data_IF_668086249000
#
_entry.id   IF_668086249000
#
_cell.length_a   1.000
_cell.length_b   1.000
_cell.length_c   1.000
_cell.angle_alpha   90.00
_cell.angle_beta   90.00
_cell.angle_gamma   90.00
#
_symmetry.space_group_name_H-M   'P 1'
#
loop_
_entity.id
_entity.type
_entity.pdbx_description
1 polymer ?
#
# COMPACT_ATOMS: atom_id res chain seq x y z
N UNK A 1 5.73 -4.20 13.05
CA UNK A 1 6.60 -3.64 12.54
C UNK A 1 6.04 -4.01 11.61
N UNK A 2 6.24 -3.18 10.11
CA UNK A 2 5.56 -3.09 8.94
C UNK A 2 7.08 -2.59 8.55
N UNK A 3 7.54 -3.39 6.89
CA UNK A 3 8.79 -3.14 6.56
C UNK A 3 8.50 -2.53 5.21
N UNK A 4 8.83 -1.54 5.10
CA UNK A 4 8.91 -0.25 4.19
C UNK A 4 10.10 -0.05 3.21
N UNK A 5 10.03 -0.19 1.91
CA UNK A 5 10.59 -0.29 0.75
C UNK A 5 10.24 1.18 0.17
N UNK A 6 11.20 1.80 -0.69
CA UNK A 6 11.03 2.61 -1.70
C UNK A 6 10.31 1.52 -3.16
N UNK A 7 10.72 0.54 -3.18
CA UNK A 7 10.10 -0.66 -4.21
C UNK A 7 8.95 -0.63 -4.26
N UNK A 8 7.84 -0.81 -4.69
CA UNK A 8 6.35 -1.50 -4.64
C UNK A 8 7.20 -3.13 -3.66
N UNK A 9 6.61 -3.05 -2.72
CA UNK A 9 6.48 -4.42 -2.20
C UNK A 9 5.05 -5.10 -1.99
N UNK A 10 5.39 -6.43 -2.37
CA UNK A 10 4.23 -7.38 -2.05
C UNK A 10 4.30 -8.17 -0.87
N UNK A 11 3.50 -7.70 0.52
CA UNK A 11 3.20 -8.47 1.41
C UNK A 11 2.65 -9.66 1.04
N UNK A 12 3.89 -11.07 1.45
CA UNK A 12 3.46 -12.05 0.70
C UNK A 12 2.87 -13.15 2.14
N UNK A 13 2.80 -12.82 3.26
CA UNK A 13 1.87 -13.11 4.27
C UNK A 13 1.41 -11.98 5.22
N UNK A 14 0.27 -12.39 5.99
CA UNK A 14 -0.70 -11.50 6.64
C UNK A 14 0.60 -10.66 7.61
N UNK A 15 0.73 -9.31 7.56
CA UNK A 15 1.49 -8.69 8.74
C UNK A 15 0.85 -8.04 8.94
N UNK A 16 0.23 -8.64 10.75
CA UNK A 16 -0.64 -7.94 11.58
C UNK A 16 0.27 -6.71 12.56
N UNK A 17 0.32 -5.49 11.79
CA UNK A 17 0.43 -4.44 12.64
C UNK A 17 -0.52 -4.37 13.81
N UNK A 18 -0.24 -4.44 15.58
CA UNK A 18 -0.81 -3.86 16.20
C UNK A 18 -0.84 -2.70 17.04
N UNK A 19 -1.35 -1.51 16.86
CA UNK A 19 -1.68 -0.59 17.34
C UNK A 19 -2.60 -0.70 18.21
N UNK A 20 -1.94 0.35 19.51
CA UNK A 20 -2.83 0.78 20.82
C UNK A 20 -3.01 2.33 20.48
N UNK A 21 -4.05 2.33 20.72
CA UNK A 21 -4.74 3.68 20.39
C UNK A 21 -5.12 4.30 21.29
N UNK A 22 -5.33 5.84 20.97
CA UNK A 22 -6.04 6.30 22.63
C UNK A 22 -6.05 7.97 21.67
N UNK A 23 -7.86 7.97 22.86
CA UNK A 23 -8.77 9.07 21.79
C UNK A 23 -7.93 10.57 21.89
N UNK A 24 -7.30 10.71 22.95
CA UNK A 24 -6.68 11.95 23.09
C UNK A 24 -5.32 11.60 23.40
N UNK A 25 -4.43 12.72 22.43
CA UNK A 25 -2.82 12.70 23.19
C UNK A 25 -2.78 12.41 24.60
N UNK A 26 -1.71 11.93 25.21
CA UNK A 26 -0.89 11.19 26.33
C UNK A 26 -2.31 10.62 27.07
N UNK A 27 -3.34 10.24 27.02
CA UNK A 27 -4.49 9.34 27.22
C UNK A 27 -3.85 8.07 27.67
N UNK A 28 -4.08 7.03 28.19
CA UNK A 28 -3.68 5.55 28.42
C UNK A 28 -4.53 4.88 27.00
N UNK A 29 -4.30 3.97 26.20
CA UNK A 29 -4.68 3.51 25.31
C UNK A 29 -5.96 2.88 25.76
N UNK A 30 -7.08 2.96 24.93
CA UNK A 30 -8.75 2.39 25.18
C UNK A 30 -8.80 1.15 24.06
N UNK A 31 -7.96 1.27 23.09
CA UNK A 31 -8.72 1.00 21.51
C UNK A 31 -7.06 -0.03 20.86
N UNK A 32 -7.77 -1.16 20.70
CA UNK A 32 -6.58 -2.17 19.91
C UNK A 32 -7.23 -1.95 18.63
N UNK A 33 -6.13 -1.74 17.74
CA UNK A 33 -6.31 -1.34 16.14
C UNK A 33 -5.34 -2.60 16.07
N UNK A 34 -5.82 -3.91 14.93
CA UNK A 34 -5.24 -4.76 14.30
C UNK A 34 -5.83 -4.21 12.94
N UNK A 35 -4.31 -3.79 12.36
CA UNK A 35 -3.98 -3.96 10.69
C UNK A 35 -3.77 -4.31 10.28
N UNK A 36 -4.22 -5.20 8.97
CA UNK A 36 -4.10 -6.41 8.41
C UNK A 36 -3.26 -5.70 6.95
N UNK A 37 -2.03 -6.05 6.75
CA UNK A 37 -1.60 -5.42 5.79
C UNK A 37 -1.46 -6.53 5.10
N UNK A 38 -2.83 -6.14 3.82
CA UNK A 38 -2.70 -7.06 2.60
C UNK A 38 -2.31 -6.90 1.45
N UNK A 39 -0.89 -7.83 1.21
CA UNK A 39 -0.40 -7.36 -0.14
C UNK A 39 -1.12 -6.59 -1.58
N UNK A 40 -0.63 -5.67 -1.80
CA UNK A 40 -1.33 -4.64 -2.85
C UNK A 40 -2.27 -5.01 -3.84
N UNK A 41 -3.69 -5.57 -3.49
CA UNK A 41 -4.48 -6.12 -3.70
C UNK A 41 -4.32 -5.56 -5.60
N UNK A 42 -3.98 -6.39 -6.24
CA UNK A 42 -4.14 -6.29 -7.71
C UNK A 42 -2.83 -6.79 -8.83
N UNK A 43 -2.91 -7.69 -9.31
CA UNK A 43 -2.84 -7.01 -10.55
C UNK A 43 -3.34 -8.16 -11.51
N UNK A 44 -4.28 -8.27 -11.52
CA UNK A 44 -5.45 -9.06 -12.03
C UNK A 44 -6.21 -8.40 -13.10
N UNK A 45 -6.00 -7.64 -14.46
CA UNK A 45 -6.50 -7.17 -15.58
C UNK A 45 -6.38 -8.04 -16.66
N UNK A 46 -7.66 -8.68 -16.96
CA UNK A 46 -7.52 -9.05 -18.33
C UNK A 46 -7.51 -8.41 -19.41
N UNK A 47 -6.61 -8.18 -20.35
CA UNK A 47 -6.42 -7.11 -21.52
C UNK A 47 -7.35 -7.55 -22.50
N UNK A 48 -8.62 -6.77 -22.03
CA UNK A 48 -9.50 -6.57 -23.15
C UNK A 48 -10.38 -4.94 -23.39
N UNK A 49 -9.65 -4.18 -22.48
CA UNK A 49 -10.40 -2.58 -22.68
C UNK A 49 -9.79 -1.48 -23.08
N UNK A 50 -8.36 -1.41 -22.36
CA UNK A 50 -7.79 -0.23 -23.11
C UNK A 50 -6.83 -0.69 -24.35
N UNK A 51 -6.92 -0.46 -25.51
CA UNK A 51 -6.11 -0.48 -26.51
C UNK A 51 -4.82 0.70 -26.45
N UNK A 52 -3.70 0.33 -26.35
CA UNK A 52 -2.71 0.94 -26.48
C UNK A 52 -1.69 0.15 -26.37
N UNK A 53 -0.99 0.42 -27.51
CA UNK A 53 0.49 -0.59 -28.62
C UNK A 53 1.68 0.06 -27.70
N UNK A 54 1.94 0.29 -26.36
CA UNK A 54 2.79 0.60 -25.91
C UNK A 54 3.48 -0.51 -24.75
N UNK A 55 4.89 -0.82 -24.38
CA UNK A 55 5.38 -1.65 -23.59
C UNK A 55 4.72 -2.93 -22.94
N UNK A 56 4.50 -4.09 -23.80
CA UNK A 56 3.73 -5.50 -23.87
C UNK A 56 4.11 -6.62 -23.85
N UNK A 57 5.98 -6.61 -23.65
CA UNK A 57 6.12 -8.17 -23.57
C UNK A 57 6.35 -8.81 -22.24
N UNK A 58 6.84 -7.95 -21.59
CA UNK A 58 7.75 -8.54 -20.60
C UNK A 58 6.74 -8.20 -18.74
N UNK A 59 5.62 -7.38 -18.60
CA UNK A 59 4.49 -7.31 -17.88
C UNK A 59 3.61 -8.49 -18.05
N UNK A 60 3.52 -9.18 -18.99
CA UNK A 60 2.97 -9.90 -19.25
C UNK A 60 3.29 -11.83 -18.33
N UNK A 61 4.49 -11.73 -18.03
CA UNK A 61 5.04 -12.95 -16.96
C UNK A 61 4.64 -12.79 -15.58
N UNK A 62 4.82 -11.55 -15.06
CA UNK A 62 3.95 -11.63 -13.82
C UNK A 62 2.51 -11.67 -13.30
N UNK A 63 1.66 -11.63 -14.50
CA UNK A 63 -0.16 -11.52 -14.35
C UNK A 63 -0.31 -12.48 -14.02
N UNK A 64 0.48 -13.96 -14.14
CA UNK A 64 -0.23 -14.65 -14.57
C UNK A 64 0.26 -16.15 -13.69
N UNK A 65 0.83 -15.76 -12.43
CA UNK A 65 1.51 -16.77 -11.58
C UNK A 65 0.52 -17.38 -11.12
N UNK A 66 0.39 -18.81 -10.04
CA UNK A 66 -0.24 -18.93 -9.81
C UNK A 66 0.19 -18.91 -8.07
N UNK A 67 0.88 -17.82 -7.53
CA UNK A 67 1.68 -17.58 -6.35
C UNK A 67 0.81 -15.65 -6.29
N UNK A 68 0.83 -15.34 -7.48
CA UNK A 68 -0.06 -13.89 -8.03
C UNK A 68 -1.39 -13.95 -7.43
N UNK A 69 -2.22 -15.08 -7.64
CA UNK A 69 -3.22 -14.99 -8.08
C UNK A 69 -4.35 -15.94 -6.51
N UNK A 70 -3.35 -16.81 -6.24
CA UNK A 70 -3.59 -17.08 -4.57
C UNK A 70 -2.99 -15.97 -3.50
N UNK A 71 -2.34 -14.53 -3.79
CA UNK A 71 -2.51 -13.21 -2.82
C UNK A 71 -3.18 -12.86 -3.21
N UNK A 72 -4.11 -12.22 -4.45
CA UNK A 72 -4.87 -11.49 -4.26
C UNK A 72 -6.12 -12.25 -4.07
N UNK A 73 -6.36 -13.74 -4.16
CA UNK A 73 -7.67 -14.57 -3.11
C UNK A 73 -7.29 -14.12 -1.76
N UNK A 74 -6.29 -14.01 -1.69
CA UNK A 74 -5.87 -14.17 -0.05
C UNK A 74 -6.13 -12.63 0.53
N UNK A 75 -5.77 -11.52 -0.25
CA UNK A 75 -5.90 -10.46 0.48
C UNK A 75 -7.42 -10.22 0.16
N UNK A 76 -8.48 -10.89 -1.18
CA UNK A 76 -10.05 -10.23 -1.08
C UNK A 76 -10.36 -11.46 -0.13
N UNK A 77 -10.27 -12.07 0.55
CA UNK A 77 -10.40 -12.99 1.73
C UNK A 77 -10.30 -12.56 3.11
N UNK A 78 -9.37 -12.08 3.36
CA UNK A 78 -8.53 -10.95 4.68
C UNK A 78 -9.67 -9.49 4.72
N UNK A 79 -9.97 -8.80 3.71
CA UNK A 79 -11.11 -7.52 3.21
C UNK A 79 -12.36 -7.68 3.66
N UNK A 80 -12.58 -9.23 3.75
CA UNK A 80 -13.92 -9.70 3.92
C UNK A 80 -14.34 -9.76 5.34
N UNK A 81 -13.17 -10.11 6.19
CA UNK A 81 -13.30 -10.30 7.91
C UNK A 81 -12.59 -8.88 8.55
N UNK A 82 -12.87 -7.79 8.02
CA UNK A 82 -12.46 -6.41 8.36
C UNK A 82 -13.70 -5.74 8.99
N UNK A 83 -13.69 -4.97 10.04
CA UNK A 83 -14.74 -3.83 10.46
C UNK A 83 -14.43 -2.41 9.75
N UNK A 84 -13.00 -2.18 9.25
CA UNK A 84 -12.63 -0.83 8.77
C UNK A 84 -12.08 -1.32 7.46
N UNK A 85 -12.13 -0.62 6.36
CA UNK A 85 -11.09 -0.39 5.50
C UNK A 85 -10.56 0.53 4.74
N UNK A 86 -9.26 0.60 4.81
CA UNK A 86 -8.44 1.92 4.54
C UNK A 86 -7.89 1.99 2.87
N UNK A 87 -8.17 2.72 1.94
CA UNK A 87 -7.68 3.02 0.74
C UNK A 87 -6.88 4.25 0.67
N UNK A 88 -5.32 3.95 0.57
CA UNK A 88 -4.48 5.27 0.85
C UNK A 88 -4.11 5.07 -0.60
N UNK A 89 -4.04 6.45 -0.78
CA UNK A 89 -3.80 6.81 -2.28
C UNK A 89 -2.78 8.15 -2.10
N UNK A 90 -1.94 8.21 -3.24
CA UNK A 90 -1.29 9.15 -3.07
C UNK A 90 -1.61 10.66 -3.57
N UNK A 91 -1.90 11.72 -2.98
CA UNK A 91 -2.05 12.49 -3.25
C UNK A 91 -1.66 13.45 -4.71
N UNK A 92 -0.15 13.17 -4.57
CA UNK A 92 0.24 13.79 -5.91
C UNK A 92 -0.18 13.26 -7.18
N UNK A 93 -0.72 11.99 -7.36
CA UNK A 93 -1.27 11.29 -8.32
C UNK A 93 -2.36 11.84 -8.81
N UNK A 94 -3.00 12.27 -8.10
CA UNK A 94 -4.20 12.38 -7.76
C UNK A 94 -4.81 13.72 -8.41
N UNK A 95 -4.01 14.87 -8.40
CA UNK A 95 -3.90 16.33 -8.13
C UNK A 95 -3.63 16.81 -9.57
N UNK A 96 -2.97 15.81 -10.31
CA UNK A 96 -2.55 16.79 -11.61
C UNK A 96 -4.18 16.54 -12.68
N UNK A 97 -5.47 16.02 -12.04
CA UNK A 97 -6.48 16.08 -12.94
C UNK A 97 -7.46 16.51 -12.13
N UNK A 98 -7.79 17.57 -11.56
CA UNK A 98 -8.65 18.73 -10.63
C UNK A 98 -8.73 20.10 -11.21
N UNK A 99 -8.36 20.39 -12.13
CA UNK A 99 -7.42 21.69 -12.39
C UNK A 99 -6.89 22.64 -11.26
N UNK A 100 -6.28 21.87 -10.87
CA UNK A 100 -5.45 22.36 -9.71
C UNK A 100 -3.92 22.62 -10.18
N UNK A 101 -3.95 22.57 -10.88
CA UNK A 101 -1.96 22.66 -11.63
C UNK A 101 -2.61 24.32 -12.14
N UNK A 102 -1.55 25.19 -12.20
CA UNK A 102 -1.17 26.37 -12.68
C UNK A 102 -2.05 26.47 -14.34
N UNK A 103 -1.97 27.42 -14.53
CA UNK A 103 -2.38 27.49 -16.18
C UNK A 103 -1.25 26.31 -16.79
N UNK A 104 -1.97 25.51 -17.73
CA UNK A 104 -1.39 24.84 -18.62
C UNK A 104 0.06 25.79 -19.27
N UNK A 105 1.20 25.82 -19.41
CA UNK A 105 2.12 26.30 -20.03
C UNK A 105 1.52 26.91 -21.51
N UNK A 106 0.69 28.09 -21.86
CA UNK A 106 0.59 28.28 -23.46
C UNK A 106 2.19 28.17 -24.32
N UNK A 107 1.93 27.50 -25.07
CA UNK A 107 2.57 27.29 -26.21
C UNK A 107 2.14 27.91 -27.15
N UNK A 108 2.25 28.68 -27.85
CA UNK A 108 1.85 29.92 -29.23
C UNK A 108 0.39 30.01 -29.13
N UNK A 109 -0.25 30.73 -27.94
CA UNK A 109 -1.72 30.57 -27.49
C UNK A 109 -2.59 29.66 -27.89
N UNK A 110 -2.04 28.02 -28.08
CA UNK A 110 -2.12 26.91 -28.06
C UNK A 110 -2.37 26.46 -26.56
N UNK A 111 -3.40 26.18 -25.86
CA UNK A 111 -3.62 25.27 -24.33
C UNK A 111 -3.09 23.83 -24.93
N UNK A 112 -2.00 23.58 -24.40
CA UNK A 112 -1.11 22.05 -24.39
C UNK A 112 -1.19 21.61 -22.70
N UNK A 113 -2.27 21.79 -22.75
CA UNK A 113 -2.68 20.97 -21.27
C UNK A 113 -4.00 19.87 -21.87
N UNK A 114 -4.48 18.72 -20.87
CA UNK A 114 -5.23 18.13 -21.01
C UNK A 114 -6.50 18.75 -20.39
N UNK A 115 -7.71 19.60 -21.82
CA UNK A 115 -8.65 20.15 -21.55
C UNK A 115 -9.83 19.21 -21.68
N UNK A 116 -9.82 17.99 -20.22
CA UNK A 116 -10.54 17.39 -20.00
C UNK A 116 -11.32 17.00 -18.73
N UNK A 117 -12.43 17.87 -18.83
CA UNK A 117 -13.45 18.02 -17.58
C UNK A 117 -13.80 15.94 -17.54
N UNK A 118 -13.28 14.64 -18.38
CA UNK A 118 -13.55 13.96 -18.44
C UNK A 118 -12.36 13.00 -17.52
N UNK A 119 -13.22 12.28 -17.15
CA UNK A 119 -12.65 10.91 -16.01
C UNK A 119 -10.73 11.00 -15.73
N UNK A 120 -10.66 10.74 -14.27
CA UNK A 120 -9.69 10.30 -13.73
C UNK A 120 -9.38 8.98 -14.12
N UNK A 121 -10.76 8.00 -14.53
CA UNK A 121 -11.00 7.00 -14.88
C UNK A 121 -10.05 6.63 -16.32
N UNK A 122 -9.18 7.56 -16.60
CA UNK A 122 -8.55 6.86 -18.03
C UNK A 122 -7.06 6.98 -18.11
N UNK A 123 -6.51 7.25 -17.05
CA UNK A 123 -5.22 7.95 -16.87
C UNK A 123 -4.47 6.49 -16.59
N UNK A 124 -3.49 6.41 -17.31
CA UNK A 124 -2.14 5.05 -17.61
C UNK A 124 -1.73 5.12 -16.01
N UNK A 125 -1.35 6.30 -15.23
CA UNK A 125 -0.48 6.14 -14.21
C UNK A 125 -1.57 5.51 -12.99
N UNK A 126 -2.49 5.83 -13.47
CA UNK A 126 -3.70 5.34 -12.16
C UNK A 126 -4.53 3.94 -12.33
N UNK A 127 -4.23 3.56 -13.39
CA UNK A 127 -4.88 2.07 -13.88
C UNK A 127 -4.84 0.87 -12.64
N UNK A 128 -3.84 0.98 -12.04
CA UNK A 128 -4.10 0.15 -10.53
C UNK A 128 -4.94 0.36 -9.72
N UNK A 129 -4.99 1.64 -9.05
CA UNK A 129 -6.11 2.44 -8.25
C UNK A 129 -7.70 2.19 -8.70
N UNK A 130 -7.76 2.38 -10.52
CA UNK A 130 -8.82 2.35 -10.84
C UNK A 130 -9.50 0.77 -10.87
N UNK A 131 -8.69 -0.21 -10.68
CA UNK A 131 -9.11 -1.51 -11.34
C UNK A 131 -9.44 -1.63 -9.60
N UNK A 132 -8.68 -1.15 -8.37
CA UNK A 132 -9.13 -1.45 -7.00
C UNK A 132 -10.88 -1.06 -6.81
N UNK A 133 -10.65 0.24 -7.33
CA UNK A 133 -12.05 1.10 -7.08
C UNK A 133 -13.44 -0.01 -8.20
N UNK A 134 -13.08 -0.45 -8.66
CA UNK A 134 -13.80 -1.34 -9.85
C UNK A 134 -13.88 -2.58 -8.98
N UNK A 135 -13.35 -2.86 -7.88
CA UNK A 135 -13.70 -4.06 -7.29
C UNK A 135 -14.30 -3.83 -5.83
N UNK A 136 -14.29 -2.77 -5.33
CA UNK A 136 -14.80 -2.14 -4.22
C UNK A 136 -16.37 -1.74 -4.69
N UNK A 137 -16.49 -1.22 -5.99
CA UNK A 137 -17.78 -1.43 -6.35
C UNK A 137 -18.32 -2.24 -6.52
N UNK A 138 -17.83 -3.65 -7.07
CA UNK A 138 -18.61 -4.96 -7.37
C UNK A 138 -18.60 -5.21 -6.16
N UNK A 139 -18.20 -5.26 -4.78
CA UNK A 139 -18.33 -5.93 -3.63
C UNK A 139 -19.38 -5.08 -2.84
N UNK A 140 -19.66 -3.64 -3.47
CA UNK A 140 -20.56 -2.85 -2.60
C UNK A 140 -19.86 -2.96 -0.87
N UNK A 141 -18.26 -2.69 -0.90
CA UNK A 141 -17.64 -2.51 -0.06
C UNK A 141 -17.74 -0.97 0.50
N UNK A 142 -17.99 -0.90 2.17
CA UNK A 142 -17.82 0.83 2.47
C UNK A 142 -16.20 0.74 2.65
N UNK A 143 -15.52 1.78 2.45
CA UNK A 143 -14.11 2.38 2.22
C UNK A 143 -14.01 3.66 3.12
N UNK A 144 -13.18 4.00 3.61
CA UNK A 144 -12.14 5.17 3.74
C UNK A 144 -11.36 5.40 3.05
N UNK A 145 -10.85 6.75 2.54
CA UNK A 145 -9.49 7.06 1.56
C UNK A 145 -8.93 7.83 2.43
N UNK A 146 -7.63 7.46 2.25
CA UNK A 146 -6.63 8.29 2.85
C UNK A 146 -5.59 9.03 1.94
N UNK A 147 -5.66 10.04 1.47
CA UNK A 147 -4.46 10.40 0.88
C UNK A 147 -3.37 11.17 1.09
N UNK A 148 -2.30 10.49 1.26
CA UNK A 148 -1.34 10.34 1.55
C UNK A 148 -0.15 11.43 0.38
N UNK A 149 0.95 12.35 1.17
CA UNK A 149 1.85 13.21 0.39
C UNK A 149 1.00 14.24 -0.54
N UNK A 150 0.42 15.21 0.75
CA UNK A 150 -0.50 16.07 0.45
C UNK A 150 0.51 17.26 1.06
N UNK A 151 1.56 17.22 1.47
CA UNK A 151 2.96 18.06 1.48
C UNK A 151 3.25 18.67 0.32
N UNK A 152 3.43 17.60 -0.86
CA UNK A 152 3.89 17.69 -1.90
C UNK A 152 2.60 18.48 -2.99
N UNK A 153 1.28 18.25 -2.63
CA UNK A 153 0.59 19.21 -3.18
C UNK A 153 0.66 20.97 -2.83
N UNK A 154 0.63 20.62 -1.32
CA UNK A 154 0.57 22.07 -0.53
C UNK A 154 2.48 23.02 -1.27
N UNK A 155 3.13 22.30 -1.45
CA UNK A 155 4.70 22.71 -2.33
C UNK A 155 4.21 23.32 -3.57
N UNK A 156 3.55 22.47 -4.33
CA UNK A 156 3.11 22.69 -5.10
C UNK A 156 2.18 23.95 -5.40
N UNK A 157 1.68 24.36 -4.67
CA UNK A 157 0.45 25.94 -4.19
C UNK A 157 -1.14 24.97 -4.17
N UNK A 158 -1.50 23.88 -4.11
CA UNK A 158 -2.62 23.21 -4.45
C UNK A 158 -3.64 23.75 -3.07
N UNK A 159 -4.70 24.18 -2.82
CA UNK A 159 -5.21 24.13 -1.72
C UNK A 159 -5.52 22.48 -1.61
N UNK A 160 -5.31 21.95 -0.46
CA UNK A 160 -5.58 20.67 -0.16
C UNK A 160 -7.06 20.78 0.56
N UNK A 161 -7.73 21.81 0.75
CA UNK A 161 -9.07 21.38 1.27
C UNK A 161 -10.20 21.54 -0.28
N UNK A 162 -10.24 22.23 -0.93
CA UNK A 162 -10.25 22.05 -2.57
C UNK A 162 -10.69 21.30 -3.24
N UNK A 163 -8.93 20.63 -3.21
CA UNK A 163 -8.64 19.71 -4.06
C UNK A 163 -9.76 18.25 -2.85
N UNK A 164 -9.64 18.22 -1.41
CA UNK A 164 -10.01 17.27 -0.97
C UNK A 164 -11.56 16.73 -1.18
N UNK A 165 -12.69 18.14 -1.30
CA UNK A 165 -13.89 18.44 -1.51
C UNK A 165 -14.08 17.78 -2.68
N UNK A 166 -13.73 18.26 -4.25
CA UNK A 166 -13.54 17.76 -5.27
C UNK A 166 -13.44 16.07 -4.98
N UNK A 167 -12.50 15.70 -4.92
CA UNK A 167 -12.03 14.48 -4.84
C UNK A 167 -13.27 13.49 -4.01
N UNK A 168 -13.36 13.92 -3.01
CA UNK A 168 -14.63 13.63 -2.33
C UNK A 168 -15.88 13.08 -3.32
N UNK A 169 -16.35 14.29 -3.87
CA UNK A 169 -17.45 14.07 -5.00
C UNK A 169 -17.32 13.83 -5.92
N UNK A 170 -16.35 13.52 -6.19
CA UNK A 170 -16.02 11.84 -7.78
C UNK A 170 -15.99 10.91 -7.11
N UNK A 171 -15.15 10.38 -5.75
CA UNK A 171 -15.60 9.48 -5.67
C UNK A 171 -16.53 8.77 -4.78
N UNK A 172 -17.56 9.62 -4.23
CA UNK A 172 -18.63 9.47 -3.88
C UNK A 172 -19.60 8.95 -5.10
N UNK A 173 -19.66 9.68 -6.33
CA UNK A 173 -20.23 9.49 -7.27
C UNK A 173 -20.15 8.48 -8.43
N UNK A 174 -18.66 7.91 -7.64
CA UNK A 174 -18.26 6.72 -8.43
C UNK A 174 -18.36 5.09 -7.95
N UNK A 175 -17.91 5.15 -6.42
CA UNK A 175 -18.09 4.11 -5.28
C UNK A 175 -20.05 3.86 -5.84
N UNK A 176 -20.61 5.13 -5.26
CA UNK A 176 -21.85 4.70 -5.11
C UNK A 176 -22.34 4.32 -3.93
N UNK A 177 -23.49 3.68 -3.73
CA UNK A 177 -24.17 3.76 -2.80
C UNK A 177 -24.61 1.77 -2.54
N UNK A 178 -24.55 1.78 -1.41
CA UNK A 178 -24.91 0.18 -1.15
C UNK A 178 -26.17 -0.06 -1.12
N UNK A 179 -27.17 -1.31 -0.91
CA UNK A 179 -27.91 -2.08 -0.85
C UNK A 179 -29.00 -0.86 -0.06
N UNK A 180 -28.69 -0.41 0.86
CA UNK A 180 -29.65 0.17 2.21
C UNK A 180 -29.27 1.90 1.35
N UNK A 181 -28.67 2.36 0.50
CA UNK A 181 -28.85 4.12 0.29
C UNK A 181 -27.69 4.30 0.66
N UNK A 182 -26.79 3.53 1.85
CA UNK A 182 -25.54 4.05 2.44
C UNK A 182 -24.38 4.60 1.78
N UNK A 183 -23.71 5.93 1.54
CA UNK A 183 -22.70 6.19 0.67
C UNK A 183 -21.68 4.95 1.10
N UNK A 184 -20.96 4.46 -0.08
CA UNK A 184 -19.81 3.40 0.42
C UNK A 184 -18.38 4.21 0.81
N UNK A 185 -18.61 5.67 0.52
CA UNK A 185 -17.44 6.22 1.00
C UNK A 185 -17.48 6.77 2.31
N UNK A 186 -16.77 6.16 3.55
CA UNK A 186 -17.18 6.79 4.64
C UNK A 186 -16.55 8.30 5.04
N UNK A 187 -14.77 7.61 5.04
CA UNK A 187 -14.08 9.32 5.42
C UNK A 187 -13.35 9.29 4.60
N UNK A 188 -12.67 10.85 4.23
CA UNK A 188 -11.21 11.16 3.49
C UNK A 188 -10.39 11.99 4.17
N UNK A 189 -9.15 10.93 4.64
CA UNK A 189 -8.55 11.81 5.15
C UNK A 189 -7.14 12.78 4.20
N UNK A 190 -6.86 13.81 3.78
CA UNK A 190 -5.70 14.03 3.57
C UNK A 190 -4.58 14.19 4.80
N UNK A 191 -3.23 13.37 4.28
CA UNK A 191 -2.54 13.08 5.23
C UNK A 191 -1.15 13.25 4.67
N UNK A 192 0.01 13.75 5.90
CA UNK A 192 1.57 13.85 5.18
C UNK A 192 1.99 12.94 6.23
N UNK A 193 2.08 12.11 6.20
CA UNK A 193 2.54 11.05 7.32
C UNK A 193 4.20 11.09 7.39
N UNK A 194 5.01 11.49 6.81
CA UNK A 194 6.32 11.99 6.77
C UNK A 194 6.73 12.98 7.46
N UNK A 195 5.94 13.63 6.92
CA UNK A 195 6.43 15.42 7.37
C UNK A 195 6.03 15.46 8.69
N UNK A 196 4.50 14.97 8.53
CA UNK A 196 3.14 15.79 9.59
C UNK A 196 2.47 14.70 10.05
N UNK A 197 3.34 13.30 10.80
CA UNK A 197 2.62 12.47 11.73
C UNK A 197 1.11 12.77 11.98
N UNK A 198 1.34 14.16 12.85
CA UNK A 198 -0.19 14.26 13.45
C UNK A 198 -0.84 14.60 12.71
N UNK A 199 -1.04 14.62 10.97
CA UNK A 199 -2.03 14.34 10.45
C UNK A 199 -2.85 13.22 10.67
N UNK A 200 -2.44 12.08 11.14
CA UNK A 200 -3.10 10.52 11.74
C UNK A 200 -4.16 11.08 12.48
N UNK A 201 -3.77 11.83 13.61
CA UNK A 201 -4.65 12.34 14.51
C UNK A 201 -6.28 11.73 14.53
N UNK A 202 -6.79 13.14 13.44
CA UNK A 202 -8.30 12.56 13.10
C UNK A 202 -8.45 11.07 13.00
N UNK A 203 -8.10 10.67 12.00
CA UNK A 203 -8.16 8.84 11.61
C UNK A 203 -8.17 8.33 12.76
N UNK A 204 -6.86 8.10 13.88
CA UNK A 204 -6.97 7.54 15.16
C UNK A 204 -7.98 7.95 16.10
N UNK A 205 -8.58 9.41 15.92
CA UNK A 205 -10.15 9.78 16.93
C UNK A 205 -10.84 9.01 16.06
N UNK A 206 -11.60 8.65 15.29
CA UNK A 206 -12.11 7.93 13.82
C UNK A 206 -11.91 6.05 14.65
N UNK A 207 -10.90 6.17 14.36
CA UNK A 207 -10.71 4.15 15.18
C UNK A 207 -11.25 4.18 16.35
N UNK A 208 -10.71 4.79 17.25
CA UNK A 208 -11.11 4.88 19.01
C UNK A 208 -12.72 5.14 18.72
N UNK A 209 -13.48 5.50 18.32
CA UNK A 209 -15.11 5.71 18.12
C UNK A 209 -15.79 4.92 17.00
N UNK A 210 -15.10 4.26 16.11
CA UNK A 210 -15.95 3.45 15.17
C UNK A 210 -15.53 2.03 15.65
N UNK A 211 -14.52 1.44 16.06
CA UNK A 211 -13.99 0.31 16.30
C UNK A 211 -14.86 -0.89 17.59
N UNK A 212 -15.44 -1.75 17.13
CA UNK A 212 -16.55 -2.78 18.09
C UNK A 212 -15.68 -2.45 19.43
N UNK A 213 -16.84 -2.34 20.21
CA UNK A 213 -16.38 -2.65 21.92
C UNK A 213 -16.36 -3.90 22.55
N UNK A 214 -14.75 -4.42 22.54
CA UNK A 214 -14.25 -6.03 23.11
C UNK A 214 -13.10 -5.45 24.02
N UNK A 215 -13.07 -6.69 24.73
CA UNK A 215 -11.73 -6.96 25.07
C UNK A 215 -10.72 -7.34 23.95
N UNK A 216 -9.60 -6.85 24.21
CA UNK A 216 -8.59 -6.96 23.38
C UNK A 216 -8.10 -8.05 22.91
N UNK A 217 -8.20 -8.38 21.97
CA UNK A 217 -8.22 -9.74 20.91
C UNK A 217 -6.70 -9.85 20.99
N UNK A 218 -5.22 -9.38 21.17
CA UNK A 218 -3.98 -9.79 21.55
C UNK A 218 -3.53 -8.87 22.79
N UNK A 219 -2.62 -9.74 23.31
CA UNK A 219 -1.63 -9.19 24.45
C UNK A 219 -1.41 -7.84 24.20
N UNK A 220 -1.52 -7.04 24.86
CA UNK A 220 -1.05 -5.28 24.92
C UNK A 220 -0.10 -5.00 24.77
N UNK A 221 1.13 -6.03 25.43
CA UNK A 221 2.59 -6.29 25.22
C UNK A 221 3.02 -6.46 23.86
N UNK A 222 1.62 -6.94 23.15
CA UNK A 222 2.36 -7.31 21.30
C UNK A 222 2.80 -6.02 20.59
N UNK A 223 3.68 -5.70 20.18
CA UNK A 223 3.51 -4.59 19.16
C UNK A 223 3.25 -5.54 17.69
N UNK A 224 3.02 -6.79 17.31
CA UNK A 224 2.95 -7.58 16.30
C UNK A 224 2.56 -9.14 16.73
N UNK A 225 2.43 -10.44 16.13
CA UNK A 225 2.03 -11.60 15.78
C UNK A 225 2.90 -12.15 15.27
N UNK A 226 3.55 -11.31 14.75
CA UNK A 226 4.50 -11.95 13.91
C UNK A 226 5.82 -12.76 14.30
N UNK A 227 5.79 -13.81 14.43
CA UNK A 227 7.08 -14.66 14.80
C UNK A 227 8.68 -14.15 14.31
N UNK A 228 9.46 -14.19 15.68
CA UNK A 228 11.14 -13.30 15.34
C UNK A 228 11.35 -14.33 13.92
N UNK A 229 11.34 -15.33 14.03
CA UNK A 229 12.12 -16.01 12.33
C UNK A 229 10.81 -15.38 11.32
N UNK A 230 9.69 -15.31 11.29
CA UNK A 230 8.92 -14.71 9.97
C UNK A 230 9.90 -13.09 9.79
N UNK A 231 10.24 -12.48 11.03
CA UNK A 231 10.82 -11.18 10.65
C UNK A 231 12.04 -11.04 10.40
N UNK A 232 12.52 -11.89 10.76
CA UNK A 232 13.96 -12.15 10.32
C UNK A 232 14.26 -12.32 9.39
N UNK A 233 13.14 -13.00 8.89
CA UNK A 233 12.99 -13.33 6.85
C UNK A 233 12.91 -12.17 6.00
N UNK A 234 12.00 -11.40 6.84
CA UNK A 234 11.05 -10.42 5.54
C UNK A 234 11.89 -9.16 6.16
N UNK A 235 12.95 -8.85 7.19
CA UNK A 235 14.04 -7.80 6.84
C UNK A 235 14.99 -7.87 6.45
N UNK A 236 15.72 -9.49 6.18
CA UNK A 236 16.82 -9.65 5.34
C UNK A 236 15.74 -9.61 3.88
N UNK A 237 14.69 -10.08 3.20
CA UNK A 237 14.26 -9.64 1.83
C UNK A 237 14.20 -8.46 1.79
N UNK A 238 13.54 -7.42 2.21
CA UNK A 238 13.63 -5.77 2.43
C UNK A 238 15.21 -5.58 1.70
N UNK A 239 16.18 -5.85 2.79
CA UNK A 239 17.18 -5.03 2.38
C UNK A 239 17.68 -5.31 0.80
N UNK A 240 17.68 -6.83 0.51
CA UNK A 240 17.76 -7.59 -0.83
C UNK A 240 16.89 -6.98 -1.83
N UNK A 241 15.99 -6.25 -1.44
CA UNK A 241 15.03 -5.45 -2.32
C UNK A 241 15.75 -4.26 -2.84
N UNK A 242 15.97 -3.37 -1.76
CA UNK A 242 17.00 -2.16 -1.81
C UNK A 242 18.14 -2.88 -2.69
N UNK A 243 18.59 -3.52 -2.01
CA UNK A 243 20.29 -3.46 -2.73
C UNK A 243 19.93 -4.09 -3.98
N UNK A 244 19.29 -5.27 -4.52
CA UNK A 244 19.14 -5.29 -5.91
C UNK A 244 18.51 -4.71 -6.74
N UNK A 245 18.98 -4.68 -8.28
CA UNK A 245 17.74 -4.46 -9.17
C UNK A 245 16.99 -5.22 -9.77
N UNK A 246 16.22 -4.28 -10.64
CA UNK A 246 15.45 -5.22 -12.07
C UNK A 246 13.91 -5.60 -11.28
N UNK A 247 13.59 -7.57 -11.77
CA UNK A 247 12.50 -8.01 -11.54
C UNK A 247 12.69 -9.18 -9.99
N UNK A 248 14.77 -9.21 -9.85
CA UNK A 248 14.93 -10.44 -8.89
C UNK A 248 14.29 -10.06 -7.48
N UNK A 249 14.33 -9.03 -7.24
CA UNK A 249 13.57 -8.78 -5.72
C UNK A 249 12.17 -9.19 -5.54
N UNK A 250 11.30 -9.45 -6.64
CA UNK A 250 9.64 -10.04 -6.52
C UNK A 250 9.51 -11.69 -6.97
N UNK A 251 11.20 -12.15 -7.15
CA UNK A 251 11.18 -13.60 -7.38
C UNK A 251 11.93 -14.23 -6.08
N UNK A 252 12.20 -13.87 -5.55
CA UNK A 252 13.15 -14.15 -4.09
C UNK A 252 12.17 -14.59 -2.93
N UNK A 253 12.95 -15.54 -2.19
CA UNK A 253 12.07 -15.86 -0.77
C UNK A 253 13.19 -15.81 0.08
N UNK A 254 13.00 -15.27 1.56
CA UNK A 254 14.40 -15.72 2.20
C UNK A 254 13.64 -16.88 3.34
N UNK A 255 14.45 -18.13 3.60
CA UNK A 255 13.91 -19.21 4.27
C UNK A 255 15.07 -19.42 5.97
N UNK A 256 14.85 -19.17 6.61
CA UNK A 256 15.62 -19.69 7.81
C UNK A 256 16.02 -20.67 7.99
N UNK A 257 17.40 -21.13 7.88
CA UNK A 257 17.91 -22.71 8.22
C UNK A 257 18.26 -22.59 9.72
N UNK A 258 18.95 -22.06 10.30
CA UNK A 258 19.48 -22.04 11.44
C UNK A 258 18.89 -20.91 12.02
N UNK A 259 18.59 -21.20 13.63
CA UNK A 259 18.20 -20.52 14.51
C UNK A 259 18.67 -21.23 16.02
N UNK A 260 19.57 -20.46 16.92
CA UNK A 260 20.16 -20.81 17.61
C UNK A 260 21.11 -19.60 18.47
N UNK A 261 20.10 -19.49 19.91
CA UNK A 261 20.05 -18.83 21.04
C UNK A 261 21.50 -18.84 21.55
N UNK A 262 22.33 -18.61 21.62
CA UNK A 262 23.84 -18.85 22.05
C UNK A 262 23.75 -18.26 24.18
N UNK A 263 24.15 -19.02 24.76
CA UNK A 263 24.25 -18.76 26.42
C UNK A 263 24.63 -17.28 26.67
N UNK A 264 25.38 -16.69 26.08
CA UNK A 264 25.71 -15.23 26.18
C UNK A 264 24.79 -14.02 25.61
N UNK A 265 22.99 -14.56 25.31
CA UNK A 265 22.50 -14.14 24.69
C UNK A 265 22.49 -13.97 22.94
N UNK A 266 23.68 -14.35 22.44
CA UNK A 266 23.38 -13.88 21.05
C UNK A 266 22.22 -14.90 20.08
N UNK A 267 21.91 -14.22 18.66
CA UNK A 267 21.14 -15.00 18.20
C UNK A 267 22.18 -15.29 17.17
N UNK A 268 22.27 -16.76 16.74
CA UNK A 268 22.74 -16.98 15.61
C UNK A 268 21.67 -17.47 14.65
N UNK A 269 21.55 -16.85 13.19
CA UNK A 269 20.82 -16.75 12.13
C UNK A 269 21.63 -17.20 11.05
N UNK A 270 21.05 -18.03 10.27
CA UNK A 270 21.33 -18.91 9.10
C UNK A 270 20.24 -19.26 7.94
N UNK A 271 20.47 -18.01 7.27
CA UNK A 271 19.16 -17.75 5.87
C UNK A 271 19.77 -18.44 4.68
N UNK A 272 18.43 -18.60 3.77
CA UNK A 272 18.96 -19.25 2.61
C UNK A 272 17.80 -18.22 1.58
N UNK A 273 18.11 -17.79 0.40
CA UNK A 273 18.09 -16.57 -0.37
C UNK A 273 17.25 -17.76 -1.33
N UNK A 274 16.32 -18.28 -1.69
CA UNK A 274 16.01 -18.80 -2.67
C UNK A 274 15.31 -17.97 -3.76
N UNK A 275 15.53 -18.19 -5.16
CA UNK A 275 15.22 -17.62 -6.30
C UNK A 275 14.93 -18.57 -7.51
N UNK A 276 14.35 -18.22 -8.70
CA UNK A 276 13.94 -18.76 -9.66
C UNK A 276 14.62 -19.07 -11.01
N UNK A 277 15.10 -18.70 -11.21
CA UNK A 277 16.04 -18.99 -12.03
C UNK A 277 17.89 -18.99 -11.46
N UNK A 278 18.92 -19.64 -12.86
CA UNK A 278 20.06 -19.81 -12.23
C UNK A 278 20.82 -18.18 -12.47
N UNK A 279 20.01 -17.49 -13.53
CA UNK A 279 20.70 -15.96 -13.44
C UNK A 279 20.63 -15.03 -12.35
N UNK A 280 19.44 -15.49 -11.73
CA UNK A 280 19.12 -14.63 -10.49
C UNK A 280 20.00 -15.12 -9.29
N UNK A 281 20.31 -16.49 -9.20
CA UNK A 281 21.42 -16.50 -8.54
C UNK A 281 22.86 -16.09 -8.01
N UNK A 282 22.95 -16.00 -9.42
CA UNK A 282 24.45 -15.49 -9.58
C UNK A 282 24.61 -13.68 -9.44
N UNK A 283 23.44 -13.15 -9.88
CA UNK A 283 23.32 -11.83 -9.98
C UNK A 283 22.96 -11.56 -7.95
N UNK A 284 22.43 -12.35 -7.73
CA UNK A 284 21.95 -12.33 -5.78
C UNK A 284 23.50 -12.70 -5.04
N UNK A 285 24.35 -13.60 -5.72
CA UNK A 285 25.59 -14.14 -5.11
C UNK A 285 26.64 -13.06 -4.88
N UNK A 286 26.84 -12.18 -6.92
CA UNK A 286 27.72 -11.27 -7.00
C UNK A 286 27.48 -9.99 -5.89
N UNK A 287 25.66 -9.29 -5.62
CA UNK A 287 26.00 -8.34 -4.97
C UNK A 287 25.89 -8.76 -3.42
N UNK A 288 25.90 -10.06 -2.98
CA UNK A 288 25.93 -10.65 -1.69
C UNK A 288 27.51 -10.34 -1.53
N UNK A 289 28.27 -10.66 -1.91
CA UNK A 289 29.92 -10.62 -2.28
C UNK A 289 30.46 -9.36 -1.80
N UNK A 290 29.88 -8.47 -2.78
CA UNK A 290 30.36 -7.12 -3.13
C UNK A 290 29.72 -6.45 -1.17
N UNK A 291 28.60 -6.94 -0.81
CA UNK A 291 28.44 -6.46 0.49
C UNK A 291 29.49 -7.02 1.25
N UNK A 292 29.61 -8.24 1.53
CA UNK A 292 30.42 -8.82 3.27
C UNK A 292 31.90 -8.59 2.51
N UNK A 293 32.49 -8.40 1.20
CA UNK A 293 34.16 -7.78 1.18
C UNK A 293 34.09 -6.67 1.67
N UNK A 294 33.31 -5.65 1.99
CA UNK A 294 32.95 -4.00 1.85
C UNK A 294 32.71 -3.71 3.59
N UNK A 295 32.53 -4.88 4.14
CA UNK A 295 32.33 -5.34 5.85
C UNK A 295 33.30 -6.28 6.72
#
# INVERSE_FOLDING_TARGET
VSIVSPKPQTTRQRILGLALLSPRPNSPPTTQAVFVDTAGIMQLTTSSEFGGSFRHKQKKLFRHSKLHKAMVKTAWKSVRDVDATFWVLDASKCSAYGGFLPESPELDGISVGPTMRDAWWTHPELEEELCFLRELKKRKKQVSVVFNKTDVLQEMGVDIEGFCLEMRERLERDLGRDEQGEALLINLWPTSVLKEPESLLSLQRWLCENLPEQSPIYPVENISDVPARVAASEITREKLMCVLRDEVPYQLTVVNVIWRENPDGRLQLGQKVVVMTQGQCNIVRGKLREITEDA
#
